data_IF_370044313096
#
_entry.id   IF_370044313096
#
_cell.length_a   1.000
_cell.length_b   1.000
_cell.length_c   1.000
_cell.angle_alpha   90.00
_cell.angle_beta   90.00
_cell.angle_gamma   90.00
#
_symmetry.space_group_name_H-M   'P 1'
#
loop_
_entity.id
_entity.type
_entity.pdbx_description
1 polymer ?
#
# COMPACT_ATOMS: atom_id res chain seq x y z
N UNK A 1 -29.03 11.83 -24.87
CA UNK A 1 -28.03 11.68 -25.58
C UNK A 1 -26.89 13.26 -24.91
N UNK A 2 -25.90 12.80 -24.06
CA UNK A 2 -25.57 14.38 -24.00
C UNK A 2 -24.77 14.90 -24.50
N UNK A 3 -25.03 16.15 -25.22
CA UNK A 3 -24.52 16.84 -25.54
C UNK A 3 -22.92 17.43 -25.13
N UNK A 4 -22.11 16.79 -25.75
CA UNK A 4 -20.52 17.39 -25.44
C UNK A 4 -20.54 18.66 -26.20
N UNK A 5 -20.16 19.46 -25.19
CA UNK A 5 -19.72 21.15 -25.36
C UNK A 5 -18.52 21.80 -25.56
N UNK A 6 -17.62 21.47 -26.39
CA UNK A 6 -16.30 22.09 -26.02
C UNK A 6 -16.43 23.25 -25.90
N UNK A 7 -16.06 23.67 -25.04
CA UNK A 7 -16.40 25.83 -24.51
C UNK A 7 -14.91 25.81 -24.38
N UNK A 8 -14.31 26.98 -25.70
CA UNK A 8 -12.96 27.37 -25.93
C UNK A 8 -12.81 28.73 -25.04
N UNK A 9 -13.03 28.64 -23.80
CA UNK A 9 -13.58 30.31 -22.86
C UNK A 9 -13.96 29.68 -22.09
N UNK A 10 -13.45 30.62 -20.93
CA UNK A 10 -13.17 30.79 -19.29
C UNK A 10 -14.81 30.61 -18.92
N UNK A 11 -14.76 29.22 -17.88
CA UNK A 11 -16.14 28.89 -17.16
C UNK A 11 -15.73 30.02 -15.93
N UNK A 12 -16.84 31.17 -15.20
CA UNK A 12 -17.17 31.09 -14.48
C UNK A 12 -18.34 30.28 -13.87
N UNK A 13 -17.62 30.04 -12.60
CA UNK A 13 -18.33 28.77 -11.51
C UNK A 13 -18.91 29.87 -10.30
N UNK A 14 -20.15 29.69 -10.15
CA UNK A 14 -20.34 30.31 -9.11
C UNK A 14 -20.81 28.87 -8.10
N UNK A 15 -20.46 29.65 -6.42
CA UNK A 15 -20.77 29.06 -5.18
C UNK A 15 -22.50 28.21 -5.41
N UNK A 16 -22.03 26.55 -5.64
CA UNK A 16 -23.34 25.46 -5.64
C UNK A 16 -23.04 24.83 -6.97
N UNK A 17 -22.56 25.44 -8.20
CA UNK A 17 -22.30 24.20 -9.37
C UNK A 17 -21.74 23.45 -9.28
N UNK A 18 -22.70 22.07 -9.66
CA UNK A 18 -22.03 20.43 -9.73
C UNK A 18 -21.87 20.64 -11.15
N UNK A 19 -20.46 20.19 -11.20
CA UNK A 19 -19.90 19.65 -12.92
C UNK A 19 -20.69 18.01 -12.29
N UNK A 20 -21.24 17.57 -13.19
CA UNK A 20 -21.45 16.03 -13.31
C UNK A 20 -21.60 15.74 -14.80
N UNK A 21 -20.23 14.51 -14.83
CA UNK A 21 -19.74 13.78 -16.19
C UNK A 21 -18.17 13.49 -15.84
N UNK A 22 -17.75 12.09 -16.49
CA UNK A 22 -16.62 11.80 -16.29
C UNK A 22 -15.47 12.92 -16.74
N UNK A 23 -14.86 13.78 -15.41
CA UNK A 23 -13.58 14.44 -15.72
C UNK A 23 -12.57 13.58 -15.80
N UNK A 24 -12.20 13.31 -17.43
CA UNK A 24 -11.28 12.47 -18.13
C UNK A 24 -9.79 12.51 -16.87
N UNK A 25 -8.29 11.38 -17.21
CA UNK A 25 -7.54 11.31 -16.58
C UNK A 25 -6.89 12.56 -15.96
N UNK A 26 -7.35 13.43 -16.72
CA UNK A 26 -6.30 15.13 -16.39
C UNK A 26 -7.25 16.23 -16.25
N UNK A 27 -7.73 16.49 -14.62
CA UNK A 27 -7.49 17.33 -13.67
C UNK A 27 -6.52 17.34 -13.07
N UNK A 28 -5.41 17.69 -14.13
CA UNK A 28 -4.01 18.84 -12.68
C UNK A 28 -3.45 19.12 -14.36
N UNK A 29 -3.88 20.39 -14.68
CA UNK A 29 -3.28 21.27 -15.86
C UNK A 29 -2.32 22.06 -15.33
N UNK A 30 -1.58 21.96 -14.32
CA UNK A 30 0.06 22.05 -13.94
C UNK A 30 0.91 21.06 -13.81
N UNK A 31 0.59 19.77 -13.45
CA UNK A 31 1.26 18.94 -12.68
C UNK A 31 2.59 18.10 -13.78
N UNK A 32 3.30 18.28 -13.09
CA UNK A 32 4.79 17.27 -13.78
C UNK A 32 4.91 15.67 -13.92
N UNK A 33 5.53 15.29 -14.33
CA UNK A 33 5.56 14.02 -14.40
C UNK A 33 7.09 13.41 -14.60
N UNK A 34 7.93 12.97 -13.79
CA UNK A 34 8.69 12.63 -13.46
C UNK A 34 9.50 11.14 -13.76
N UNK A 35 10.55 10.77 -14.61
CA UNK A 35 10.69 10.21 -14.76
C UNK A 35 12.15 9.09 -14.04
N UNK A 36 12.14 8.14 -13.60
CA UNK A 36 13.10 7.29 -12.52
C UNK A 36 13.66 6.38 -13.20
N UNK A 37 15.25 5.80 -13.10
CA UNK A 37 15.68 4.88 -13.34
C UNK A 37 17.31 4.82 -13.20
N UNK A 38 17.43 3.96 -11.97
CA UNK A 38 18.60 3.30 -11.15
C UNK A 38 20.11 2.58 -12.40
N UNK A 39 19.55 2.90 -13.17
CA UNK A 39 20.66 2.69 -14.38
C UNK A 39 21.28 3.33 -15.39
N UNK A 40 20.20 4.59 -15.81
CA UNK A 40 20.63 5.58 -16.63
C UNK A 40 20.60 6.45 -15.98
N UNK A 41 19.82 6.72 -15.22
CA UNK A 41 19.11 7.86 -14.20
C UNK A 41 20.64 8.72 -13.84
N UNK A 42 20.36 10.15 -12.71
CA UNK A 42 20.98 10.73 -12.65
C UNK A 42 20.72 11.72 -11.21
N UNK A 43 21.49 12.10 -10.08
CA UNK A 43 20.92 12.53 -9.25
C UNK A 43 20.92 14.24 -9.91
N UNK A 44 21.18 14.38 -10.60
CA UNK A 44 21.32 15.54 -11.17
C UNK A 44 20.31 16.16 -12.58
N UNK A 45 19.51 14.66 -12.58
CA UNK A 45 18.86 14.66 -13.75
C UNK A 45 17.42 15.54 -13.10
N UNK A 46 16.87 16.12 -14.46
CA UNK A 46 15.40 16.72 -14.37
C UNK A 46 14.67 16.40 -14.27
N UNK A 47 14.37 14.50 -14.90
CA UNK A 47 13.00 13.61 -14.71
C UNK A 47 11.79 14.33 -15.83
N UNK A 48 12.23 15.37 -16.54
CA UNK A 48 11.55 15.73 -17.60
C UNK A 48 11.16 14.01 -18.58
N UNK A 49 12.35 13.25 -18.64
CA UNK A 49 11.80 12.10 -19.79
C UNK A 49 13.11 11.22 -19.44
N UNK A 50 13.03 10.35 -20.18
CA UNK A 50 13.91 8.77 -19.74
C UNK A 50 15.03 9.02 -20.42
N UNK A 51 15.42 10.01 -21.13
CA UNK A 51 17.24 10.76 -21.48
C UNK A 51 17.62 11.19 -20.35
N UNK A 52 16.71 11.55 -19.13
CA UNK A 52 17.38 12.56 -18.71
C UNK A 52 16.81 12.26 -17.30
N UNK A 53 16.12 11.41 -16.94
CA UNK A 53 15.81 10.28 -15.63
C UNK A 53 16.70 10.83 -14.33
N UNK A 54 15.70 10.67 -13.22
CA UNK A 54 16.52 10.73 -12.15
C UNK A 54 16.67 9.47 -11.49
N UNK A 55 17.96 9.14 -10.49
CA UNK A 55 18.44 8.04 -10.05
C UNK A 55 17.34 7.17 -9.16
N UNK A 56 17.13 7.97 -8.27
CA UNK A 56 16.51 7.73 -7.11
C UNK A 56 15.25 7.92 -7.16
N UNK A 57 14.10 7.13 -6.64
CA UNK A 57 12.53 7.40 -6.35
C UNK A 57 12.57 9.01 -5.41
N UNK A 58 13.30 8.69 -4.29
CA UNK A 58 13.56 9.76 -3.69
C UNK A 58 14.16 11.45 -3.78
N UNK A 59 14.75 11.21 -4.83
CA UNK A 59 15.10 12.21 -5.66
C UNK A 59 13.39 12.97 -6.49
N UNK A 60 13.10 11.75 -6.97
CA UNK A 60 11.71 12.30 -7.85
C UNK A 60 10.92 12.90 -6.69
N UNK A 61 10.70 12.03 -5.48
CA UNK A 61 9.75 12.90 -4.47
C UNK A 61 10.29 14.32 -3.95
N UNK A 62 11.44 14.55 -3.87
CA UNK A 62 12.13 16.02 -3.43
C UNK A 62 11.46 16.86 -4.32
N UNK A 63 11.82 16.44 -5.82
CA UNK A 63 11.71 17.18 -7.02
C UNK A 63 9.83 17.84 -6.95
N UNK A 64 9.18 16.66 -7.45
CA UNK A 64 7.90 16.55 -6.95
C UNK A 64 7.29 18.18 -5.84
N UNK A 65 8.11 17.70 -4.74
CA UNK A 65 7.41 18.17 -3.03
C UNK A 65 7.90 19.98 -3.69
N UNK A 66 8.92 20.10 -4.36
CA UNK A 66 9.60 21.59 -4.54
C UNK A 66 8.73 22.11 -5.11
N UNK A 67 8.32 21.37 -6.55
CA UNK A 67 7.28 21.69 -7.50
C UNK A 67 6.27 22.15 -7.09
N UNK A 68 5.38 21.35 -6.24
CA UNK A 68 4.54 21.81 -5.80
C UNK A 68 4.22 22.98 -4.60
N UNK A 69 5.01 23.19 -3.70
CA UNK A 69 5.48 23.98 -3.03
C UNK A 69 5.60 25.59 -3.43
N UNK A 70 6.32 25.32 -5.19
CA UNK A 70 6.56 26.76 -5.88
C UNK A 70 5.25 26.87 -6.54
N UNK A 71 4.04 26.03 -6.91
CA UNK A 71 3.12 26.42 -7.48
C UNK A 71 1.99 26.69 -6.07
N UNK A 72 2.25 26.23 -5.33
CA UNK A 72 1.23 26.34 -4.00
C UNK A 72 0.93 28.12 -4.12
N UNK A 73 1.12 29.09 -4.28
CA UNK A 73 1.14 30.56 -4.36
C UNK A 73 -0.34 30.74 -5.44
N UNK A 74 -0.46 30.02 -6.38
CA UNK A 74 -0.90 30.31 -7.77
C UNK A 74 -2.19 28.85 -8.15
N UNK A 75 -1.83 27.73 -7.36
CA UNK A 75 -2.60 26.71 -7.89
C UNK A 75 -2.29 25.08 -6.57
N UNK A 76 -2.89 25.13 -5.86
CA UNK A 76 -2.47 24.32 -4.28
C UNK A 76 -3.33 22.54 -5.01
N UNK A 77 -3.67 22.58 -6.10
CA UNK A 77 -4.42 21.33 -6.27
C UNK A 77 -2.99 20.49 -7.60
N UNK A 78 -1.81 20.82 -7.30
CA UNK A 78 -1.00 20.17 -8.26
C UNK A 78 -0.99 19.06 -7.39
N UNK A 79 -0.90 17.78 -8.67
CA UNK A 79 -0.35 16.55 -8.71
C UNK A 79 0.38 16.17 -9.35
N UNK A 80 1.48 15.96 -9.08
CA UNK A 80 2.59 15.37 -9.46
C UNK A 80 2.26 13.96 -10.52
N UNK A 81 2.91 13.50 -11.25
CA UNK A 81 3.34 11.84 -11.37
C UNK A 81 4.95 11.39 -11.32
N UNK A 82 5.12 10.53 -10.38
CA UNK A 82 6.55 9.74 -10.62
C UNK A 82 6.33 8.53 -11.09
N UNK A 83 6.92 8.37 -12.45
CA UNK A 83 6.89 6.81 -13.41
C UNK A 83 8.42 6.22 -13.26
N UNK A 84 8.34 5.04 -12.25
CA UNK A 84 9.46 4.41 -12.14
C UNK A 84 9.87 3.08 -12.91
N UNK A 85 10.79 3.11 -13.67
CA UNK A 85 11.39 1.81 -14.39
C UNK A 85 11.66 0.73 -13.67
N UNK A 86 11.07 -0.34 -13.80
CA UNK A 86 11.40 -1.57 -13.15
C UNK A 86 12.92 -1.77 -13.66
N UNK A 87 13.81 -2.10 -13.20
CA UNK A 87 15.00 -2.31 -13.76
C UNK A 87 15.59 -4.16 -12.80
N UNK A 88 16.22 -5.11 -13.38
CA UNK A 88 17.00 -5.88 -12.44
C UNK A 88 17.90 -5.39 -11.26
N UNK A 89 18.04 -3.75 -10.97
CA UNK A 89 18.25 -3.53 -9.73
C UNK A 89 17.67 -2.88 -8.87
N UNK A 90 17.58 -3.11 -7.34
CA UNK A 90 16.65 -2.57 -6.46
C UNK A 90 16.85 -0.94 -6.38
N UNK A 91 15.60 0.04 -6.15
CA UNK A 91 16.19 1.20 -5.59
C UNK A 91 16.41 1.40 -4.32
N UNK A 92 16.91 2.42 -4.01
CA UNK A 92 16.87 2.82 -2.38
C UNK A 92 15.77 3.00 -1.52
N UNK A 93 15.33 2.07 -0.12
CA UNK A 93 14.33 2.13 0.09
C UNK A 93 13.63 3.83 1.01
N UNK A 94 12.71 4.54 1.12
CA UNK A 94 12.41 5.60 1.14
C UNK A 94 12.21 6.01 2.90
N UNK A 95 12.76 7.06 2.89
CA UNK A 95 12.26 7.65 4.36
C UNK A 95 11.29 8.60 4.86
N UNK A 96 10.85 9.33 3.41
CA UNK A 96 9.83 9.92 3.16
C UNK A 96 8.86 9.60 2.43
N UNK A 97 7.26 9.58 2.56
CA UNK A 97 6.56 9.16 1.73
C UNK A 97 6.02 10.59 0.98
N UNK A 98 5.91 11.70 1.47
CA UNK A 98 5.60 13.29 0.69
C UNK A 98 4.01 13.30 0.55
N UNK A 99 3.61 14.23 -0.29
CA UNK A 99 2.17 14.45 -0.38
C UNK A 99 1.61 14.44 -1.93
N UNK A 100 0.46 14.67 -2.14
CA UNK A 100 0.02 14.70 -3.11
C UNK A 100 0.46 14.20 -4.95
N UNK A 101 0.68 13.16 -4.96
CA UNK A 101 1.50 12.84 -5.87
C UNK A 101 1.17 11.35 -6.70
N UNK A 102 1.31 10.35 -7.65
CA UNK A 102 0.97 9.70 -8.32
C UNK A 102 2.88 8.98 -8.33
N UNK A 103 2.45 7.47 -7.68
CA UNK A 103 3.96 6.88 -7.81
C UNK A 103 3.41 5.41 -8.35
N UNK A 104 4.08 5.36 -9.49
CA UNK A 104 3.32 4.18 -10.23
C UNK A 104 4.82 3.71 -11.17
N UNK A 105 4.87 2.25 -10.80
CA UNK A 105 5.85 1.23 -10.94
C UNK A 105 5.81 0.48 -12.33
N UNK A 106 6.53 0.92 -13.50
CA UNK A 106 6.67 0.08 -14.91
C UNK A 106 7.59 -1.35 -14.86
N UNK A 107 6.83 -2.20 -15.29
CA UNK A 107 7.50 -3.61 -15.16
C UNK A 107 8.19 -3.56 -16.34
N UNK A 108 9.58 -3.89 -16.66
CA UNK A 108 10.47 -4.25 -17.10
C UNK A 108 10.11 -5.51 -18.32
N UNK A 109 10.17 -5.10 -19.36
CA UNK A 109 9.96 -6.60 -20.37
C UNK A 109 10.56 -7.38 -20.43
N UNK A 110 12.11 -7.27 -19.72
CA UNK A 110 13.21 -7.95 -19.86
C UNK A 110 13.51 -9.03 -18.58
N UNK A 111 12.66 -8.28 -17.95
CA UNK A 111 12.74 -9.08 -15.94
C UNK A 111 11.71 -9.88 -16.24
N UNK A 112 11.82 -11.41 -15.32
CA UNK A 112 10.66 -12.05 -15.69
C UNK A 112 9.47 -11.73 -15.81
N UNK A 113 8.42 -12.63 -16.21
CA UNK A 113 7.36 -11.81 -15.79
C UNK A 113 6.69 -12.52 -14.81
N UNK A 114 6.89 -12.10 -13.67
CA UNK A 114 6.34 -12.39 -12.35
C UNK A 114 5.74 -11.62 -11.71
N UNK A 115 4.44 -11.54 -11.50
CA UNK A 115 3.73 -11.21 -10.11
C UNK A 115 4.29 -12.28 -9.20
N UNK A 116 4.63 -11.76 -8.30
CA UNK A 116 5.00 -12.21 -6.76
C UNK A 116 6.83 -13.15 -7.04
N UNK A 117 7.49 -12.50 -5.98
CA UNK A 117 7.79 -13.43 -5.15
C UNK A 117 9.74 -13.55 -5.33
N UNK A 118 10.40 -13.01 -6.32
CA UNK A 118 11.66 -13.04 -6.30
C UNK A 118 12.53 -12.41 -6.86
N UNK A 119 13.66 -12.38 -6.51
CA UNK A 119 14.80 -11.00 -6.69
C UNK A 119 14.97 -10.70 -9.02
N UNK A 120 14.68 -11.45 -9.54
CA UNK A 120 14.65 -11.76 -10.98
C UNK A 120 13.46 -11.47 -11.55
N UNK A 121 11.69 -11.02 -10.89
CA UNK A 121 11.36 -9.98 -11.62
C UNK A 121 11.45 -8.94 -12.21
N UNK A 122 11.20 -8.56 -13.15
CA UNK A 122 11.33 -7.06 -13.51
C UNK A 122 10.62 -5.76 -13.28
N UNK A 123 9.75 -6.16 -11.78
CA UNK A 123 9.17 -4.88 -11.54
C UNK A 123 9.68 -4.28 -10.79
N UNK A 124 9.43 -2.68 -10.05
CA UNK A 124 10.39 -1.72 -9.30
C UNK A 124 9.80 -2.38 -7.65
N UNK A 125 11.38 -2.36 -7.44
CA UNK A 125 11.86 -2.80 -6.27
C UNK A 125 12.63 -1.76 -5.41
N UNK A 126 11.77 -1.39 -4.17
CA UNK A 126 12.11 -0.41 -3.39
C UNK A 126 12.67 -1.23 -1.75
N UNK A 127 13.74 -0.48 -0.95
CA UNK A 127 14.27 -1.39 -0.08
C UNK A 127 15.37 -2.38 -0.76
N UNK A 128 16.02 -2.98 0.26
CA UNK A 128 17.36 -4.01 0.37
C UNK A 128 17.69 -4.40 1.62
N UNK A 129 18.77 -5.42 1.50
CA UNK A 129 19.36 -5.64 2.32
C UNK A 129 19.69 -5.14 3.86
N UNK A 130 19.70 -4.04 3.63
CA UNK A 130 20.08 -3.04 4.86
C UNK A 130 18.69 -1.85 5.00
N UNK A 131 18.14 -1.74 4.12
CA UNK A 131 16.82 -0.82 4.40
C UNK A 131 15.66 -0.88 3.67
N UNK A 132 14.34 -0.53 4.71
CA UNK A 132 13.03 -0.84 4.40
C UNK A 132 12.72 -0.44 3.32
N UNK A 133 11.51 -1.01 2.35
CA UNK A 133 10.95 -0.43 1.81
C UNK A 133 10.47 1.23 1.18
N UNK A 134 9.85 1.41 2.79
CA UNK A 134 9.82 2.92 3.13
C UNK A 134 9.44 3.03 4.73
N UNK A 135 9.99 3.88 5.64
CA UNK A 135 10.40 3.91 7.24
C UNK A 135 10.31 5.54 6.93
N UNK A 136 9.18 5.64 7.14
CA UNK A 136 8.54 7.05 7.29
C UNK A 136 7.87 7.23 8.46
N UNK A 137 8.86 7.51 9.88
CA UNK A 137 8.09 7.83 11.28
C UNK A 137 7.49 8.90 12.02
N UNK A 138 7.28 10.04 10.91
CA UNK A 138 6.76 11.29 11.19
C UNK A 138 6.03 12.03 10.25
N UNK A 139 5.69 11.09 9.24
CA UNK A 139 5.59 12.16 7.96
C UNK A 139 3.75 11.78 7.55
N UNK A 140 3.07 13.40 7.65
CA UNK A 140 1.69 13.57 6.88
C UNK A 140 1.01 13.16 6.07
N UNK A 141 1.20 11.80 5.52
CA UNK A 141 1.14 11.89 3.89
C UNK A 141 -0.23 11.77 3.69
N UNK A 142 -0.64 13.02 3.04
CA UNK A 142 -1.64 13.02 2.22
C UNK A 142 -2.23 12.69 0.22
N UNK A 143 -2.66 12.32 0.40
CA UNK A 143 -3.50 12.15 -1.17
C UNK A 143 -2.61 11.55 -2.44
N UNK A 144 -1.97 10.87 -1.33
CA UNK A 144 -0.45 10.04 -1.98
C UNK A 144 -1.23 8.77 -2.92
N UNK A 145 -1.23 8.74 -3.90
CA UNK A 145 -1.42 7.30 -4.91
C UNK A 145 -0.20 6.38 -5.31
N UNK A 146 -0.33 5.22 -4.52
CA UNK A 146 1.17 3.89 -5.23
C UNK A 146 0.48 3.16 -6.18
N UNK A 147 1.21 2.87 -7.24
CA UNK A 147 0.55 1.73 -8.04
C UNK A 147 2.16 0.97 -8.74
N UNK A 148 1.94 -0.45 -8.55
CA UNK A 148 2.90 -1.59 -9.39
C UNK A 148 4.10 -1.11 -8.59
N UNK A 149 4.01 -1.07 -7.12
CA UNK A 149 5.76 -1.10 -6.62
C UNK A 149 5.78 -2.55 -5.82
N UNK A 150 6.70 -2.86 -5.98
CA UNK A 150 7.32 -4.06 -5.04
C UNK A 150 8.15 -3.58 -3.57
N UNK A 151 7.91 -2.93 -2.36
CA UNK A 151 8.70 -3.15 -1.45
C UNK A 151 9.06 -4.44 -0.58
N UNK A 152 10.31 -4.07 -0.33
CA UNK A 152 10.98 -4.93 -0.16
C UNK A 152 11.66 -4.54 1.13
N UNK A 153 12.40 -5.58 2.28
CA UNK A 153 12.64 -5.46 3.58
C UNK A 153 13.36 -7.17 3.22
N UNK A 154 14.75 -6.97 3.77
CA UNK A 154 15.41 -8.00 4.44
C UNK A 154 16.00 -7.65 5.91
N UNK A 155 15.64 -8.33 6.89
CA UNK A 155 16.42 -8.39 8.30
C UNK A 155 18.02 -9.07 7.92
N UNK A 156 19.11 -8.60 8.53
CA UNK A 156 20.23 -8.74 8.83
C UNK A 156 19.51 -8.67 10.15
N UNK A 157 21.29 -9.44 11.16
CA UNK A 157 21.34 -9.97 12.43
C UNK A 157 21.45 -8.61 12.84
N UNK A 158 22.22 -7.83 12.20
CA UNK A 158 22.45 -6.81 13.04
C UNK A 158 21.15 -5.26 12.96
N UNK A 159 20.52 -5.44 12.08
CA UNK A 159 19.22 -4.13 12.05
C UNK A 159 18.36 -4.60 13.50
N UNK A 160 17.64 -4.10 14.30
CA UNK A 160 16.27 -3.92 14.25
C UNK A 160 14.81 -4.64 13.24
N UNK A 161 14.39 -5.85 13.87
CA UNK A 161 13.40 -5.97 12.88
C UNK A 161 12.09 -4.91 12.72
N UNK A 162 12.54 -4.58 11.97
CA UNK A 162 11.38 -3.04 11.07
C UNK A 162 10.36 -3.65 9.92
N UNK A 163 9.63 -2.83 9.90
CA UNK A 163 8.36 -2.81 9.09
C UNK A 163 8.44 -3.11 7.37
N UNK A 164 8.11 -3.92 6.52
CA UNK A 164 8.28 -3.67 5.48
C UNK A 164 7.80 -2.15 4.64
N UNK A 165 7.17 -1.77 5.10
CA UNK A 165 6.36 -0.49 5.20
C UNK A 165 6.12 0.34 6.52
N UNK A 166 6.69 1.31 6.82
CA UNK A 166 5.67 1.99 7.35
C UNK A 166 5.63 3.48 7.99
N UNK A 167 4.96 4.10 7.95
CA UNK A 167 4.07 5.67 7.87
C UNK A 167 3.49 5.96 8.91
N UNK A 168 3.37 7.24 9.62
CA UNK A 168 3.00 7.60 10.55
C UNK A 168 1.36 7.74 10.17
N UNK A 169 0.81 8.43 9.11
CA UNK A 169 -0.48 8.88 8.94
C UNK A 169 -0.70 8.31 7.28
N UNK A 170 -1.68 8.11 6.95
CA UNK A 170 -2.25 7.97 5.82
C UNK A 170 -3.63 8.59 5.68
N UNK A 171 -3.59 9.28 4.72
CA UNK A 171 -4.73 10.64 5.00
C UNK A 171 -5.24 10.36 3.08
N UNK A 172 -6.46 10.00 2.88
CA UNK A 172 -6.69 10.13 1.42
C UNK A 172 -5.91 9.33 0.40
N UNK A 173 -5.19 8.38 0.93
CA UNK A 173 -4.29 7.65 0.32
C UNK A 173 -4.97 6.77 -0.46
N UNK A 174 -4.20 5.99 -1.89
CA UNK A 174 -4.54 5.06 -2.37
C UNK A 174 -2.92 3.85 -2.82
N UNK A 175 -3.12 3.36 -2.22
CA UNK A 175 -2.14 2.19 -2.48
C UNK A 175 -2.47 0.80 -3.32
N UNK A 176 -2.33 0.80 -4.38
CA UNK A 176 -2.90 -0.40 -4.79
C UNK A 176 -2.15 -1.54 -5.74
N UNK A 177 -2.24 -2.37 -6.34
CA UNK A 177 -1.57 -3.87 -6.93
C UNK A 177 0.18 -3.23 -6.82
N UNK A 178 0.26 -3.35 -5.32
CA UNK A 178 1.47 -3.39 -4.42
C UNK A 178 2.01 -4.83 -4.02
N UNK A 179 3.05 -4.78 -3.65
CA UNK A 179 3.46 -6.11 -2.95
C UNK A 179 4.29 -5.65 -2.05
N UNK A 180 4.52 -6.34 -1.07
CA UNK A 180 4.98 -6.18 0.23
C UNK A 180 5.61 -7.58 1.14
N UNK A 181 6.36 -7.56 0.75
CA UNK A 181 7.93 -8.65 0.27
C UNK A 181 8.96 -8.83 1.52
N UNK A 182 9.31 -10.16 1.92
CA UNK A 182 10.29 -10.06 2.84
C UNK A 182 11.34 -10.87 1.89
N UNK A 183 12.74 -10.98 1.96
CA UNK A 183 13.89 -11.69 1.49
C UNK A 183 13.66 -13.14 1.75
N UNK A 184 13.85 -14.15 0.90
CA UNK A 184 14.07 -15.59 1.54
C UNK A 184 15.14 -15.44 1.78
N UNK A 185 15.69 -15.05 2.63
CA UNK A 185 16.56 -15.65 3.98
C UNK A 185 17.14 -14.78 4.85
N UNK A 186 15.93 -13.71 5.47
CA UNK A 186 16.34 -12.72 6.25
C UNK A 186 16.84 -13.66 7.92
N UNK A 187 17.57 -13.50 8.40
CA UNK A 187 17.81 -14.16 9.94
C UNK A 187 17.25 -13.78 11.17
N UNK A 188 15.88 -12.67 10.54
CA UNK A 188 15.47 -11.72 10.79
C UNK A 188 13.82 -11.55 10.54
N UNK A 189 12.89 -11.57 10.83
CA UNK A 189 11.69 -11.35 10.20
C UNK A 189 10.98 -10.10 10.21
N UNK A 190 10.78 -9.10 9.46
CA UNK A 190 10.36 -7.98 9.80
C UNK A 190 9.08 -8.03 10.64
N UNK A 191 8.95 -6.74 11.74
CA UNK A 191 7.61 -7.27 12.32
C UNK A 191 6.12 -6.56 11.59
N UNK A 192 5.97 -6.25 10.53
CA UNK A 192 4.92 -6.06 9.88
C UNK A 192 4.90 -6.01 8.30
N UNK A 193 4.19 -6.41 7.19
CA UNK A 193 3.94 -6.07 6.64
C UNK A 193 3.71 -4.77 5.55
N UNK A 194 2.72 -3.91 6.59
CA UNK A 194 2.34 -2.23 7.06
C UNK A 194 2.05 -1.99 8.04
N UNK A 195 3.02 -1.34 8.59
CA UNK A 195 2.81 -0.36 9.77
C UNK A 195 2.18 0.98 9.54
N UNK A 196 0.95 1.43 9.99
CA UNK A 196 0.23 2.76 10.21
C UNK A 196 0.44 2.94 11.81
N UNK A 197 1.55 3.87 11.84
CA UNK A 197 1.56 4.14 13.78
C UNK A 197 0.69 5.28 14.40
N UNK A 198 0.17 5.73 13.43
CA UNK A 198 -1.08 7.50 14.46
C UNK A 198 -2.52 7.11 13.91
N UNK A 199 -2.09 6.95 12.25
CA UNK A 199 -3.52 6.77 11.43
C UNK A 199 -3.92 6.51 10.31
N UNK A 200 -4.97 6.36 9.88
CA UNK A 200 -5.49 6.62 8.31
C UNK A 200 -6.99 6.81 8.03
N UNK A 201 -7.11 7.96 7.57
CA UNK A 201 -8.69 8.51 6.93
C UNK A 201 -8.44 8.39 5.83
N UNK A 202 -9.67 7.85 5.06
CA UNK A 202 -10.19 8.06 3.96
C UNK A 202 -9.89 7.43 2.74
N UNK A 203 -8.49 6.52 3.46
CA UNK A 203 -7.35 5.77 2.78
C UNK A 203 -7.71 3.99 2.03
N UNK A 204 -7.09 4.09 0.88
CA UNK A 204 -7.31 3.06 0.11
C UNK A 204 -6.36 1.78 -0.12
N UNK A 205 -6.67 0.50 0.35
CA UNK A 205 -5.58 -0.29 0.17
C UNK A 205 -6.16 -1.64 -0.86
N UNK A 206 -5.65 -1.36 -2.14
CA UNK A 206 -6.59 -2.79 -2.73
C UNK A 206 -5.39 -3.83 -3.87
N UNK A 207 -5.89 -4.95 -3.99
CA UNK A 207 -4.80 -5.92 -4.60
C UNK A 207 -3.63 -6.41 -4.10
N UNK A 208 -3.06 -5.60 -3.47
CA UNK A 208 -2.42 -5.86 -2.25
C UNK A 208 -1.61 -7.43 -2.23
N UNK A 209 -0.40 -7.57 -2.33
CA UNK A 209 0.08 -8.90 -1.52
C UNK A 209 0.85 -8.66 -0.42
N UNK A 210 0.87 -8.82 0.71
CA UNK A 210 1.93 -8.61 1.62
C UNK A 210 1.98 -10.44 1.93
N UNK A 211 3.74 -10.39 1.70
CA UNK A 211 3.86 -12.08 2.65
C UNK A 211 5.40 -12.23 2.28
N UNK A 212 5.35 -13.45 2.69
CA UNK A 212 6.93 -14.21 1.99
C UNK A 212 7.13 -14.33 0.59
N UNK A 213 8.19 -14.93 0.38
CA UNK A 213 8.12 -15.19 -0.66
C UNK A 213 8.51 -17.13 -0.95
N UNK A 214 8.00 -17.46 -1.94
CA UNK A 214 7.47 -19.23 -1.55
C UNK A 214 8.42 -19.95 -1.16
N UNK A 215 10.03 -19.79 -0.95
CA UNK A 215 11.03 -20.36 -0.79
C UNK A 215 11.50 -20.87 0.53
N UNK A 216 10.57 -20.28 1.64
CA UNK A 216 10.92 -20.72 2.81
C UNK A 216 9.74 -20.63 3.85
N UNK A 217 9.35 -21.71 4.67
CA UNK A 217 7.95 -21.23 6.39
C UNK A 217 8.51 -20.24 6.99
N UNK A 218 9.82 -20.07 6.96
CA UNK A 218 10.40 -18.72 8.12
C UNK A 218 10.65 -17.35 7.17
N UNK A 219 9.73 -17.13 6.16
CA UNK A 219 9.76 -15.79 5.68
C UNK A 219 8.30 -14.89 5.48
N UNK A 220 8.05 -14.73 6.76
CA UNK A 220 6.71 -14.30 6.92
C UNK A 220 6.98 -13.12 8.03
N UNK A 221 5.91 -11.94 7.82
CA UNK A 221 5.94 -11.10 8.82
C UNK A 221 5.08 -11.44 9.98
N UNK A 222 5.80 -10.79 10.87
CA UNK A 222 4.63 -10.92 12.15
C UNK A 222 3.32 -10.91 12.36
N UNK A 223 2.45 -9.41 11.47
CA UNK A 223 1.76 -9.31 11.23
C UNK A 223 1.71 -9.06 9.63
N UNK A 224 0.92 -8.94 9.37
CA UNK A 224 0.57 -8.49 7.57
C UNK A 224 0.13 -7.37 7.42
N UNK A 225 -1.14 -6.31 7.91
CA UNK A 225 -1.32 -5.19 8.35
C UNK A 225 -1.52 -4.55 9.83
N UNK A 226 -1.07 -3.40 10.04
CA UNK A 226 -1.10 -3.81 11.43
C UNK A 226 -1.08 -1.77 11.40
N UNK A 227 -2.65 -1.63 12.14
CA UNK A 227 -2.44 0.00 12.04
C UNK A 227 -2.64 0.12 13.72
N UNK A 228 -1.69 0.46 14.53
CA UNK A 228 -1.44 1.09 15.49
C UNK A 228 -1.63 2.31 16.33
N UNK A 229 -2.41 3.65 15.23
CA UNK A 229 -2.99 4.12 15.49
C UNK A 229 -4.04 4.17 16.22
N UNK A 230 -4.31 5.70 16.67
CA UNK A 230 -5.85 6.30 17.12
C UNK A 230 -6.97 5.83 16.17
N UNK A 231 -6.62 6.48 15.00
CA UNK A 231 -7.70 6.33 13.75
C UNK A 231 -7.39 5.50 12.69
N UNK A 232 -8.47 4.95 12.11
CA UNK A 232 -8.79 3.91 11.42
C UNK A 232 -9.99 3.91 10.73
N UNK A 233 -10.53 5.53 10.14
CA UNK A 233 -12.04 5.88 9.72
C UNK A 233 -11.90 5.70 8.07
N UNK A 234 -13.09 5.80 7.61
CA UNK A 234 -12.88 5.24 6.18
C UNK A 234 -12.36 5.16 5.54
N UNK A 235 -11.78 3.87 5.69
CA UNK A 235 -11.03 3.05 4.87
C UNK A 235 -11.56 1.92 4.04
N UNK A 236 -10.92 1.67 2.82
CA UNK A 236 -11.11 0.64 2.14
C UNK A 236 -9.84 -0.76 2.89
N UNK A 237 -10.37 -1.97 2.69
CA UNK A 237 -9.06 -2.97 2.22
C UNK A 237 -9.69 -3.79 1.84
N UNK A 238 -9.11 -4.06 0.35
CA UNK A 238 -10.33 -5.21 -0.32
C UNK A 238 -9.50 -5.60 -1.60
N UNK A 239 -9.41 -6.60 -1.60
CA UNK A 239 -8.76 -7.74 -2.98
C UNK A 239 -7.44 -8.17 -2.62
N UNK A 240 -7.10 -7.79 -1.23
CA UNK A 240 -5.49 -8.21 -0.90
C UNK A 240 -5.14 -9.78 -0.38
N UNK A 241 -3.81 -10.05 -0.21
CA UNK A 241 -3.68 -11.58 0.05
C UNK A 241 -2.75 -11.11 1.30
N UNK A 242 -2.96 -11.17 2.23
CA UNK A 242 -2.63 -10.92 4.04
C UNK A 242 -1.89 -12.04 4.43
N UNK A 243 -0.57 -12.26 4.66
CA UNK A 243 -0.43 -13.63 4.66
C UNK A 243 1.03 -13.14 5.91
N UNK A 244 0.74 -13.52 7.17
CA UNK A 244 1.78 -13.16 8.13
C UNK A 244 1.58 -14.53 9.49
N UNK A 245 2.65 -14.18 10.51
CA UNK A 245 2.97 -15.49 10.93
C UNK A 245 1.72 -15.32 12.70
N UNK A 246 1.51 -14.08 12.76
CA UNK A 246 0.62 -13.76 13.90
C UNK A 246 -0.79 -13.53 13.73
N UNK A 247 -0.94 -12.02 12.67
CA UNK A 247 -2.11 -11.27 12.54
C UNK A 247 -1.83 -11.47 11.04
N UNK A 248 -2.51 -11.73 10.10
CA UNK A 248 -3.43 -10.98 8.74
C UNK A 248 -3.28 -9.80 8.68
N UNK A 249 -4.19 -9.32 9.75
CA UNK A 249 -4.62 -7.76 10.01
C UNK A 249 -5.05 -7.30 11.21
N UNK A 250 -3.94 -6.58 12.00
CA UNK A 250 -3.96 -6.04 13.48
C UNK A 250 -4.20 -4.66 13.43
N UNK A 251 -5.58 -4.59 14.67
CA UNK A 251 -5.80 -3.68 14.99
C UNK A 251 -5.79 -3.39 16.63
N UNK A 252 -4.93 -3.35 17.08
CA UNK A 252 -4.62 -3.11 18.31
C UNK A 252 -5.89 -2.58 19.44
N UNK A 253 -5.75 -2.57 20.60
CA UNK A 253 -6.09 -1.83 22.04
C UNK A 253 -5.85 -0.53 21.90
N UNK A 254 -6.29 0.56 21.12
CA UNK A 254 -6.17 2.19 21.21
C UNK A 254 -6.86 2.78 20.02
N UNK A 255 -7.01 1.78 18.71
CA UNK A 255 -8.10 3.06 17.93
C UNK A 255 -9.17 2.79 18.67
N UNK A 256 -9.50 4.07 18.08
CA UNK A 256 -10.89 4.71 19.32
C UNK A 256 -11.67 5.11 18.02
N UNK A 257 -11.25 5.53 17.06
CA UNK A 257 -12.18 6.47 15.49
C UNK A 257 -11.95 5.12 14.65
N UNK A 258 -12.71 4.29 14.52
CA UNK A 258 -12.83 3.02 13.68
C UNK A 258 -13.77 3.33 12.79
N UNK A 259 -14.69 4.55 12.66
CA UNK A 259 -15.80 3.50 12.27
C UNK A 259 -15.74 4.13 10.06
N UNK A 260 -16.58 3.34 9.62
CA UNK A 260 -17.00 3.97 8.10
C UNK A 260 -15.77 3.09 7.22
N UNK A 261 -15.03 2.55 7.93
CA UNK A 261 -14.14 1.25 7.70
C UNK A 261 -14.80 -0.05 6.91
N UNK A 262 -14.26 -0.73 5.96
CA UNK A 262 -14.29 -1.68 5.32
C UNK A 262 -13.43 -2.52 5.27
N UNK A 263 -12.93 -3.73 5.25
CA UNK A 263 -12.36 -5.09 5.03
C UNK A 263 -13.00 -6.44 4.35
N UNK A 264 -12.83 -6.20 2.84
CA UNK A 264 -13.64 -7.11 2.51
C UNK A 264 -13.42 -7.40 0.62
N UNK A 265 -13.56 -8.75 0.85
CA UNK A 265 -12.43 -10.11 -0.50
C UNK A 265 -11.25 -9.69 -0.18
N UNK A 266 -10.69 -10.16 0.88
CA UNK A 266 -9.14 -10.17 1.13
C UNK A 266 -9.25 -11.95 1.39
N UNK A 267 -7.85 -12.34 0.97
CA UNK A 267 -7.73 -13.37 1.81
C UNK A 267 -6.58 -13.45 2.65
N UNK A 268 -7.22 -14.12 3.77
CA UNK A 268 -5.77 -13.63 5.03
C UNK A 268 -5.31 -15.28 5.64
N UNK A 269 -4.39 -15.81 5.75
CA UNK A 269 -4.00 -16.71 5.63
C UNK A 269 -2.60 -17.06 5.44
N UNK A 270 -1.97 -17.94 5.30
CA UNK A 270 -1.10 -18.70 5.77
C UNK A 270 -0.66 -19.69 4.25
N UNK A 271 -0.68 -18.98 3.19
CA UNK A 271 -0.51 -19.45 1.86
C UNK A 271 0.97 -21.11 1.93
N UNK A 272 -0.18 -22.13 2.60
CA UNK A 272 0.55 -23.90 2.62
C UNK A 272 2.14 -23.51 3.51
N UNK A 273 2.27 -22.24 4.45
CA UNK A 273 3.36 -22.54 5.20
C UNK A 273 2.94 -23.12 6.70
N UNK A 274 1.86 -23.07 7.05
CA UNK A 274 1.34 -23.35 8.75
C UNK A 274 0.38 -22.41 9.16
N UNK A 275 -0.53 -22.50 10.41
CA UNK A 275 -1.17 -21.22 10.37
C UNK A 275 -1.55 -20.04 10.85
N UNK A 276 -2.40 -19.27 10.26
CA UNK A 276 -1.87 -17.75 11.06
C UNK A 276 -2.53 -17.90 12.00
N UNK A 277 -1.92 -17.26 13.10
CA UNK A 277 -2.51 -17.22 14.62
C UNK A 277 -4.45 -16.45 14.65
N UNK A 278 -4.24 -15.79 13.51
CA UNK A 278 -5.83 -14.70 13.28
C UNK A 278 -5.65 -14.02 12.04
N UNK A 279 -6.88 -14.08 11.57
CA UNK A 279 -7.46 -13.72 10.02
C UNK A 279 -7.53 -12.00 10.41
N UNK A 280 -8.34 -11.31 10.98
CA UNK A 280 -8.66 -10.45 11.55
C UNK A 280 -8.52 -10.13 13.46
N UNK A 281 -7.70 -9.56 13.90
CA UNK A 281 -7.08 -9.58 15.40
C UNK A 281 -8.01 -7.53 15.47
N UNK A 282 -8.96 -7.66 16.04
CA UNK A 282 -9.48 -6.14 16.91
C UNK A 282 -9.53 -6.08 18.48
N UNK A 283 -8.46 -5.71 19.02
CA UNK A 283 -8.51 -5.82 20.08
C UNK A 283 -9.60 -4.74 20.95
N UNK A 284 -9.74 -4.39 20.51
CA UNK A 284 -11.33 -3.04 20.88
C UNK A 284 -12.68 -3.70 20.69
N UNK A 285 -13.05 -4.68 20.22
CA UNK A 285 -13.99 -6.15 20.45
C UNK A 285 -14.81 -6.15 21.47
N UNK A 286 -13.90 -6.17 22.40
CA UNK A 286 -14.83 -6.73 23.39
C UNK A 286 -15.34 -5.49 24.86
N UNK A 287 -14.88 -4.35 23.90
CA UNK A 287 -16.11 -3.27 24.84
C UNK A 287 -17.03 -2.69 24.15
N UNK A 288 -18.41 -3.27 24.66
CA UNK A 288 -20.05 -3.02 24.31
C UNK A 288 -20.09 -2.07 24.34
N UNK A 289 -19.30 -0.53 24.24
CA UNK A 289 -19.73 0.51 24.16
C UNK A 289 -19.26 1.46 22.79
N UNK A 290 -18.37 1.05 21.67
CA UNK A 290 -17.86 1.39 20.88
C UNK A 290 -18.12 0.57 19.61
N UNK A 291 -19.03 1.27 18.25
CA UNK A 291 -19.64 0.49 17.25
C UNK A 291 -18.08 0.05 16.18
N UNK A 292 -18.10 -1.11 16.27
CA UNK A 292 -17.07 -1.68 15.64
C UNK A 292 -16.04 -1.15 14.36
N UNK A 293 -15.11 -1.27 15.04
CA UNK A 293 -14.04 -0.55 13.93
C UNK A 293 -14.27 -0.96 12.63
N UNK A 294 -14.86 -2.18 12.28
CA UNK A 294 -14.69 -2.44 10.62
C UNK A 294 -16.49 -2.55 10.53
N UNK A 295 -16.86 -2.09 9.52
CA UNK A 295 -18.00 -1.76 9.36
C UNK A 295 -18.91 -3.06 8.43
N UNK A 296 -17.76 -3.59 7.93
CA UNK A 296 -17.98 -4.52 7.05
C UNK A 296 -17.12 -5.67 6.80
N UNK A 297 -17.31 -6.51 6.89
CA UNK A 297 -15.91 -8.19 6.85
C UNK A 297 -16.37 -8.99 5.90
N UNK A 298 -16.23 -9.67 4.86
CA UNK A 298 -16.21 -10.93 3.92
C UNK A 298 -14.93 -10.81 3.38
N UNK A 299 -14.08 -11.58 4.03
CA UNK A 299 -12.59 -12.66 3.47
C UNK A 299 -12.87 -14.31 3.77
N UNK A 300 -12.14 -14.31 3.38
CA UNK A 300 -11.63 -15.73 3.13
C UNK A 300 -10.38 -16.04 3.86
N UNK A 301 -10.66 -17.12 4.96
CA UNK A 301 -9.35 -17.81 6.06
C UNK A 301 -8.82 -19.08 5.47
N UNK A 302 -7.48 -19.44 5.91
CA UNK A 302 -7.26 -21.04 5.49
C UNK A 302 -8.46 -21.80 7.10
N UNK A 303 -8.42 -22.79 6.12
CA UNK A 303 -8.88 -23.80 6.78
C UNK A 303 -8.57 -24.71 8.23
N UNK A 304 -8.68 -24.00 9.25
CA UNK A 304 -7.92 -23.86 10.97
C UNK A 304 -7.13 -23.15 11.81
N UNK A 305 -7.84 -21.38 10.87
CA UNK A 305 -7.24 -20.43 11.56
C UNK A 305 -8.97 -19.82 12.48
N UNK A 306 -8.86 -19.71 13.68
CA UNK A 306 -10.59 -19.43 13.69
C UNK A 306 -10.52 -17.80 13.50
N UNK A 307 -11.18 -17.17 12.96
CA UNK A 307 -11.73 -15.98 12.57
C UNK A 307 -12.13 -15.32 14.66
N UNK A 308 -11.03 -14.75 15.29
CA UNK A 308 -11.73 -14.78 16.54
C UNK A 308 -12.11 -12.85 16.17
N UNK A 309 -13.38 -13.26 15.57
CA UNK A 309 -14.18 -11.41 15.80
C UNK A 309 -14.36 -11.57 17.42
N UNK A 310 -13.86 -11.02 18.31
CA UNK A 310 -14.36 -10.94 19.70
C UNK A 310 -15.40 -9.84 19.06
N UNK A 311 -16.34 -9.82 19.77
CA UNK A 311 -17.77 -8.58 19.67
C UNK A 311 -18.57 -9.19 18.70
N UNK A 312 -19.74 -9.33 18.40
CA UNK A 312 -20.93 -9.76 18.05
C UNK A 312 -20.83 -8.91 16.36
N UNK A 313 -21.43 -9.38 15.03
CA UNK A 313 -21.42 -8.69 14.44
C UNK A 313 -20.50 -8.52 12.88
N UNK A 314 -20.35 -9.99 12.35
CA UNK A 314 -20.34 -10.13 11.06
C UNK A 314 -20.59 -11.45 10.44
N UNK A 315 -21.39 -11.59 9.71
CA UNK A 315 -21.97 -13.33 8.95
C UNK A 315 -20.73 -13.11 7.90
N UNK A 316 -20.09 -13.89 8.51
CA UNK A 316 -18.50 -14.65 8.04
C UNK A 316 -19.00 -16.17 7.02
N UNK A 317 -19.15 -16.22 5.86
CA UNK A 317 -18.98 -16.99 4.97
C UNK A 317 -17.76 -17.83 4.90
N UNK A 318 -17.57 -18.98 5.97
CA UNK A 318 -16.33 -19.82 6.16
C UNK A 318 -16.91 -20.96 4.89
N UNK A 319 -16.50 -20.82 3.39
CA UNK A 319 -16.58 -21.86 2.74
C UNK A 319 -15.89 -23.08 3.05
N UNK A 320 -16.53 -24.07 3.30
CA UNK A 320 -15.94 -25.42 4.33
C UNK A 320 -15.70 -26.15 3.04
N UNK A 321 -14.48 -25.59 2.50
CA UNK A 321 -14.28 -26.80 1.30
C UNK A 321 -13.32 -28.02 1.66
N UNK A 322 -14.35 -29.19 2.47
CA UNK A 322 -13.43 -30.10 2.70
C UNK A 322 -13.23 -30.89 1.31
N UNK A 323 -11.95 -31.07 1.59
CA UNK A 323 -11.62 -31.92 0.27
C UNK A 323 -12.13 -33.56 1.35
N UNK A 324 -13.19 -33.93 1.19
CA UNK A 324 -13.56 -35.30 1.15
C UNK A 324 -13.31 -35.74 -0.01
N UNK A 325 -12.21 -36.25 0.20
CA UNK A 325 -12.45 -38.00 -0.83
C UNK A 325 -13.46 -38.17 -1.25
N UNK A 326 -14.50 -38.30 -2.45
CA UNK A 326 -14.95 -38.94 -2.94
C UNK A 326 -14.38 -40.52 -3.21
N UNK A 327 -14.54 -41.18 -2.55
CA UNK A 327 -14.03 -43.03 -2.51
C UNK A 327 -15.44 -43.06 -1.38
N UNK A 328 -16.78 -43.37 -2.69
CA UNK A 328 -17.09 -44.53 -3.13
C UNK A 328 -17.83 -44.21 -4.70
#
# INVERSE_FOLDING_TARGET
MGQQVNVYRELKMFPGARISGQLGPLYDPGGRTYYVNNITGSATGQGDSWNDAMDEVSTAITASETYRALQATTNEYVRNTIVVQGTDTKYTGLADLGEEYNLIGLASPTGGRGWMADSTCGGVQLGNSTRHGLYDTDGDNTGVYIANIQFKAEGTTDSPSLPVFQTATLDQCCIEDCSFLIASAASRQPTDGILITTGANGSVFRRLHIGGTNAAPTSRTQDGMHISGTIFRNCLVESCILCAQEKAFHIPSGCIYGDGTMVWHNYMGALGHGSCAYGIYDANATAEGLGGHISYVHNFCDAGDPMSVAGEWTRCIMNYAASTVLSD
#
